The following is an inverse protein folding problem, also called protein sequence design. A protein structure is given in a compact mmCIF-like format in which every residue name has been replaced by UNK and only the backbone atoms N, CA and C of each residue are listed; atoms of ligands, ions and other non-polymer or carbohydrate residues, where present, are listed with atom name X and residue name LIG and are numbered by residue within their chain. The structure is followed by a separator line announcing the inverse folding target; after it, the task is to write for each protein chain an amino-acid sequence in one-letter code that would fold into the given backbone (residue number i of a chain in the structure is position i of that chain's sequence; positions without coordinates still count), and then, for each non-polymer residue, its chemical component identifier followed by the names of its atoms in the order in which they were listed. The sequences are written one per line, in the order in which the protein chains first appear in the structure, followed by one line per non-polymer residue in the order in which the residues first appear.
data_IF_800389169806
#
_entry.id   IF_800389169806
#
_cell.length_a   1.000
_cell.length_b   1.000
_cell.length_c   1.000
_cell.angle_alpha   90.00
_cell.angle_beta   90.00
_cell.angle_gamma   90.00
#
_symmetry.space_group_name_H-M   'P 1'
#
loop_
_entity.id
_entity.type
_entity.pdbx_description
1 polymer ?
#
# COMPACT_ATOMS: atom_id res chain seq x y z
N UNK A 1 -8.49 -11.76 -1.15
CA UNK A 1 -9.03 -12.01 -2.52
C UNK A 1 -10.50 -11.93 -2.39
N UNK A 2 -11.30 -12.97 -1.79
CA UNK A 2 -12.15 -13.93 -1.58
C UNK A 2 -13.39 -12.12 -1.22
N UNK A 3 -12.95 -11.74 -0.34
CA UNK A 3 -13.99 -10.79 0.66
C UNK A 3 -13.35 -9.53 0.04
N UNK A 4 -12.22 -8.80 -0.48
CA UNK A 4 -12.30 -7.76 -1.36
C UNK A 4 -12.90 -8.26 -2.84
N UNK A 5 -13.03 -8.71 -3.06
CA UNK A 5 -13.92 -8.82 -4.45
C UNK A 5 -15.55 -8.84 -4.37
N UNK A 6 -15.74 -9.47 -2.89
CA UNK A 6 -17.01 -8.60 -2.35
C UNK A 6 -17.52 -7.72 -2.27
N UNK A 7 -16.53 -5.99 -2.36
CA UNK A 7 -16.34 -5.08 -1.67
C UNK A 7 -17.14 -4.46 -3.21
N UNK A 8 -18.15 -3.69 -3.02
CA UNK A 8 -18.29 -2.39 -4.30
C UNK A 8 -17.45 -1.77 -4.92
N UNK A 9 -16.54 -1.24 -4.37
CA UNK A 9 -15.12 -0.71 -4.12
C UNK A 9 -14.38 -1.51 -5.37
N UNK A 10 -14.68 -2.56 -5.16
CA UNK A 10 -13.56 -3.41 -5.98
C UNK A 10 -13.13 -3.43 -7.46
N UNK A 11 -14.63 -2.79 -8.16
CA UNK A 11 -14.67 -2.54 -10.03
C UNK A 11 -14.33 -0.94 -9.50
N UNK A 12 -13.37 -0.21 -8.62
CA UNK A 12 -13.06 1.29 -9.06
C UNK A 12 -11.83 1.32 -9.94
N UNK A 13 -12.11 1.94 -10.98
CA UNK A 13 -10.62 2.25 -12.32
C UNK A 13 -9.85 3.15 -11.71
N UNK A 14 -9.99 3.64 -10.73
CA UNK A 14 -8.98 4.08 -9.58
C UNK A 14 -8.72 3.59 -8.64
N UNK A 15 -7.18 3.44 -9.00
CA UNK A 15 -5.91 2.81 -7.77
C UNK A 15 -4.84 4.03 -7.31
N UNK A 16 -4.72 3.86 -6.17
CA UNK A 16 -3.71 4.63 -5.53
C UNK A 16 -2.44 3.24 -5.21
N UNK A 17 -1.51 3.49 -5.04
CA UNK A 17 0.05 3.15 -4.65
C UNK A 17 0.42 3.92 -4.30
N UNK A 18 0.88 3.34 -2.50
CA UNK A 18 1.92 3.40 -1.72
C UNK A 18 2.42 2.45 -0.91
N UNK A 19 3.74 2.51 -0.58
CA UNK A 19 4.42 2.32 0.37
C UNK A 19 4.49 2.33 1.90
N UNK A 20 4.40 1.66 2.94
CA UNK A 20 4.62 2.07 4.22
C UNK A 20 5.84 0.91 4.98
N UNK A 21 6.39 1.95 5.88
CA UNK A 21 7.81 0.97 6.88
C UNK A 21 7.10 -0.10 7.41
N UNK A 22 7.40 -1.27 7.46
CA UNK A 22 7.29 -2.69 8.59
C UNK A 22 8.52 -2.65 9.51
N UNK A 23 8.61 -2.01 10.41
CA UNK A 23 10.00 -1.97 11.10
C UNK A 23 10.23 -3.94 11.88
N UNK A 24 11.07 -4.52 11.79
CA UNK A 24 11.27 -5.80 12.16
C UNK A 24 12.26 -6.00 13.32
N UNK A 25 12.95 -5.11 13.73
CA UNK A 25 13.68 -4.74 14.77
C UNK A 25 14.21 -3.33 15.27
N UNK A 26 14.88 -3.48 16.22
CA UNK A 26 15.60 -2.17 16.58
C UNK A 26 17.09 -1.86 16.85
N UNK A 27 17.64 -2.89 17.96
CA UNK A 27 18.42 -3.16 18.03
C UNK A 27 20.30 -3.93 16.98
N UNK A 28 21.20 -3.79 16.96
CA UNK A 28 21.91 -4.22 16.01
C UNK A 28 22.06 -6.04 16.23
N UNK A 29 21.88 -6.30 17.68
CA UNK A 29 22.16 -7.58 18.16
C UNK A 29 20.89 -8.47 17.68
N UNK A 30 19.24 -7.66 17.60
CA UNK A 30 17.98 -8.47 16.66
C UNK A 30 18.18 -8.58 15.14
N UNK A 31 18.91 -7.86 14.62
CA UNK A 31 19.09 -7.79 13.54
C UNK A 31 20.07 -8.83 13.28
N UNK A 32 21.17 -9.16 13.84
CA UNK A 32 22.12 -9.71 13.35
C UNK A 32 21.36 -11.46 14.14
N UNK A 33 20.52 -11.49 14.72
CA UNK A 33 20.09 -12.91 15.17
C UNK A 33 19.11 -13.14 14.45
N UNK A 34 18.39 -12.50 13.57
CA UNK A 34 16.87 -12.73 13.27
C UNK A 34 16.81 -13.40 12.22
N UNK A 35 16.01 -14.55 11.56
CA UNK A 35 15.34 -15.55 10.58
C UNK A 35 14.83 -14.27 9.21
N UNK A 36 14.64 -13.10 9.78
CA UNK A 36 14.66 -12.05 8.31
C UNK A 36 15.60 -11.69 7.83
N UNK A 37 16.69 -11.51 8.79
CA UNK A 37 18.11 -11.36 8.18
C UNK A 37 18.08 -11.63 6.39
N UNK A 38 18.64 -10.76 5.64
CA UNK A 38 18.51 -10.77 4.50
C UNK A 38 17.30 -10.92 3.36
N UNK A 39 16.11 -10.83 4.63
CA UNK A 39 14.90 -10.24 3.44
C UNK A 39 14.16 -8.99 4.19
N UNK A 40 14.87 -8.21 5.45
CA UNK A 40 14.11 -7.32 6.02
C UNK A 40 15.76 -6.51 5.92
N UNK A 41 15.97 -4.97 5.62
CA UNK A 41 17.12 -4.60 5.03
C UNK A 41 16.61 -3.56 5.68
N UNK A 42 17.74 -2.55 6.03
CA UNK A 42 17.97 -1.34 5.92
C UNK A 42 17.58 0.15 5.18
N UNK A 43 16.26 0.45 5.64
CA UNK A 43 16.13 1.72 4.94
C UNK A 43 15.40 2.97 5.70
N UNK A 44 15.09 4.06 4.94
CA UNK A 44 14.63 5.33 5.24
C UNK A 44 13.40 5.70 5.61
N UNK A 45 12.92 5.96 6.05
CA UNK A 45 11.26 6.72 6.30
C UNK A 45 11.17 8.48 6.29
N UNK A 46 11.40 8.78 5.05
CA UNK A 46 11.26 10.54 5.07
C UNK A 46 10.05 10.75 5.61
N UNK A 47 9.24 10.25 6.12
CA UNK A 47 7.96 10.79 6.96
C UNK A 47 8.15 11.12 8.67
N UNK A 48 9.25 10.44 8.63
CA UNK A 48 10.08 10.00 10.52
C UNK A 48 11.08 10.88 10.27
N UNK A 49 11.79 10.99 8.95
CA UNK A 49 13.26 11.38 8.71
C UNK A 49 14.43 10.20 10.01
N UNK A 50 13.94 9.21 9.57
CA UNK A 50 14.22 8.08 10.18
C UNK A 50 14.93 6.68 9.43
N UNK A 51 16.18 6.42 9.75
CA UNK A 51 16.33 4.67 9.51
C UNK A 51 15.46 4.04 10.33
N UNK A 52 15.22 2.55 9.73
CA UNK A 52 14.31 1.45 10.19
C UNK A 52 15.23 0.14 9.33
N UNK A 53 15.45 -0.90 10.25
CA UNK A 53 15.67 -2.29 9.79
C UNK A 53 14.16 -2.99 9.71
N UNK A 54 13.89 -3.36 8.08
CA UNK A 54 12.74 -3.99 8.46
C UNK A 54 12.14 -4.49 6.87
N UNK A 55 11.21 -4.48 6.89
CA UNK A 55 10.16 -4.30 5.45
C UNK A 55 9.77 -3.30 4.82
N UNK A 56 9.27 -3.43 3.64
CA UNK A 56 8.17 -2.29 3.12
C UNK A 56 6.86 -3.22 2.69
N UNK A 57 5.26 -2.89 3.07
CA UNK A 57 4.33 -3.28 2.71
C UNK A 57 3.92 -1.87 1.53
N UNK A 58 3.86 -2.67 0.76
CA UNK A 58 3.45 -1.83 -0.69
C UNK A 58 2.10 -2.46 -0.93
N UNK A 59 1.31 -1.24 -1.42
CA UNK A 59 -0.46 -1.74 -1.32
C UNK A 59 -0.72 -0.74 -2.34
N UNK A 60 -1.93 -1.57 -3.03
CA UNK A 60 -2.85 -0.67 -4.50
C UNK A 60 -4.12 -0.78 -3.66
N UNK A 61 -4.28 0.05 -3.28
CA UNK A 61 -5.95 0.43 -2.95
C UNK A 61 -6.66 1.18 -3.71
N UNK A 62 -8.16 0.78 -3.80
CA UNK A 62 -9.44 1.46 -4.30
C UNK A 62 -9.41 3.49 -3.73
N UNK A 63 -9.99 4.10 -4.10
CA UNK A 63 -10.37 5.32 -3.43
C UNK A 63 -11.40 5.28 -2.28
N UNK A 64 -11.80 3.90 -2.06
CA UNK A 64 -12.40 3.97 -0.73
C UNK A 64 -11.38 3.26 0.39
N UNK A 65 -10.11 3.31 0.19
CA UNK A 65 -8.79 2.27 0.83
C UNK A 65 -8.94 1.17 0.80
N UNK A 66 -10.14 0.08 0.02
CA UNK A 66 -9.81 -1.64 -0.29
C UNK A 66 -8.28 -1.71 -0.55
N UNK A 67 -7.88 -2.47 -0.10
CA UNK A 67 -6.44 -3.19 -0.40
C UNK A 67 -6.99 -4.28 -1.87
N UNK A 68 -5.89 -3.94 -2.45
CA UNK A 68 -6.81 -5.00 -3.66
C UNK A 68 -5.50 -5.70 -4.06
N UNK A 69 -4.31 -5.18 -4.27
CA UNK A 69 -2.96 -5.87 -4.41
C UNK A 69 -2.24 -5.43 -3.18
N UNK A 70 -0.95 -6.53 -2.66
CA UNK A 70 0.22 -5.80 -1.69
C UNK A 70 1.02 -6.74 -2.05
N UNK A 71 2.42 -5.99 -1.44
CA UNK A 71 3.45 -7.17 -1.97
C UNK A 71 4.27 -6.25 -0.15
N UNK A 72 4.99 -7.92 0.37
CA UNK A 72 5.86 -7.35 1.55
C UNK A 72 7.45 -7.63 0.71
N UNK A 73 8.18 -5.98 0.75
CA UNK A 73 9.37 -6.38 0.52
C UNK A 73 10.56 -5.98 1.32
N UNK A 74 11.95 -6.34 1.00
CA UNK A 74 12.76 -5.91 1.31
C UNK A 74 13.26 -4.20 1.90
N UNK A 75 13.60 -3.30 2.90
CA UNK A 75 13.20 -1.77 2.94
C UNK A 75 13.70 -1.00 1.43
N UNK A 76 14.86 -2.17 1.05
CA UNK A 76 15.74 -0.98 -0.05
C UNK A 76 15.07 -1.55 -1.70
N UNK A 77 13.98 -2.58 -1.71
CA UNK A 77 13.55 -2.50 -2.98
C UNK A 77 12.55 -1.89 -3.38
N UNK A 78 13.15 -1.42 -4.54
CA UNK A 78 12.58 -0.35 -5.54
C UNK A 78 11.06 -0.29 -5.11
N UNK A 79 10.31 0.60 -4.79
CA UNK A 79 8.88 0.80 -5.27
C UNK A 79 8.04 0.70 -6.40
N UNK A 80 8.78 1.15 -7.51
CA UNK A 80 8.48 0.37 -8.92
C UNK A 80 8.16 -0.61 -9.33
N UNK A 81 9.13 -1.10 -9.34
CA UNK A 81 9.47 -2.76 -9.33
C UNK A 81 8.48 -3.38 -8.62
N UNK A 82 8.17 -3.18 -7.06
CA UNK A 82 7.45 -4.18 -6.71
C UNK A 82 5.69 -3.53 -6.84
N UNK A 83 5.34 -2.53 -7.25
CA UNK A 83 4.11 -1.98 -8.14
C UNK A 83 3.80 -2.79 -9.23
N UNK A 84 5.04 -2.74 -10.27
CA UNK A 84 5.17 -3.72 -11.75
C UNK A 84 4.39 -5.49 -11.39
N UNK A 85 5.55 -5.58 -10.10
CA UNK A 85 5.22 -6.92 -10.26
C UNK A 85 3.54 -7.66 -9.48
N UNK A 86 3.36 -6.52 -8.72
CA UNK A 86 2.03 -6.86 -8.10
C UNK A 86 1.26 -6.47 -8.98
N UNK A 87 0.91 -6.19 -9.86
CA UNK A 87 0.14 -5.36 -11.54
C UNK A 87 0.04 -6.94 -12.14
N UNK A 88 1.48 -7.32 -12.44
CA UNK A 88 1.52 -8.70 -13.16
C UNK A 88 1.19 -9.45 -12.77
N UNK A 89 1.19 -9.74 -11.52
CA UNK A 89 1.18 -11.37 -10.69
C UNK A 89 -0.58 -11.25 -10.45
N UNK A 90 -1.41 -10.29 -10.77
CA UNK A 90 -2.97 -9.86 -10.48
C UNK A 90 -3.59 -9.69 -11.38
N UNK A 91 -3.33 -10.38 -12.72
CA UNK A 91 -4.18 -9.76 -14.51
C UNK A 91 -5.74 -9.79 -14.31
N UNK A 92 -6.13 -10.49 -13.16
CA UNK A 92 -7.71 -10.08 -12.82
C UNK A 92 -7.89 -8.16 -12.28
N UNK A 93 -7.01 -7.62 -12.15
CA UNK A 93 -7.05 -6.33 -11.42
C UNK A 93 -6.71 -5.71 -12.90
N UNK A 94 -6.32 -6.13 -13.55
CA UNK A 94 -5.90 -5.30 -15.12
C UNK A 94 -7.01 -5.16 -16.04
N UNK A 95 -7.73 -3.78 -15.66
CA UNK A 95 -8.87 -3.59 -16.94
C UNK A 95 -8.50 -2.63 -17.95
N UNK A 96 -8.74 -2.54 -18.77
CA UNK A 96 -8.25 -1.22 -19.81
C UNK A 96 -8.87 -0.19 -19.34
N UNK A 97 -8.11 0.95 -19.20
CA UNK A 97 -8.63 2.65 -18.82
C UNK A 97 -8.19 2.34 -17.44
N UNK A 98 -7.53 1.24 -16.81
CA UNK A 98 -6.93 1.93 -15.60
C UNK A 98 -6.49 2.90 -15.64
N UNK A 99 -6.91 3.64 -14.04
CA UNK A 99 -5.61 4.92 -13.45
C UNK A 99 -4.88 4.19 -12.24
N UNK A 100 -3.71 4.92 -12.24
CA UNK A 100 -2.66 4.48 -11.28
C UNK A 100 -2.65 6.08 -10.57
N UNK A 101 -2.79 6.20 -9.43
CA UNK A 101 -2.26 7.37 -8.80
C UNK A 101 -0.72 6.96 -7.78
N UNK A 102 0.12 8.11 -7.84
CA UNK A 102 1.08 7.60 -7.08
C UNK A 102 2.22 8.64 -6.84
N UNK A 103 2.63 8.78 -5.39
CA UNK A 103 3.61 9.96 -5.18
C UNK A 103 4.79 9.90 -6.00
N UNK A 104 5.39 11.30 -6.33
CA UNK A 104 6.94 11.75 -6.51
C UNK A 104 7.95 10.26 -6.67
N UNK A 105 7.80 10.06 -5.70
CA UNK A 105 8.97 8.70 -5.62
C UNK A 105 8.49 7.30 -6.37
N UNK A 106 7.65 7.50 -7.57
CA UNK A 106 7.22 6.73 -8.58
C UNK A 106 7.68 6.90 -10.16
N UNK A 107 8.32 8.40 -10.43
CA UNK A 107 9.21 8.77 -11.47
C UNK A 107 10.07 8.10 -11.85
N UNK A 108 10.11 7.04 -12.87
CA UNK A 108 11.19 6.29 -13.13
C UNK A 108 10.36 6.36 -15.40
N UNK A 109 11.29 6.41 -16.25
CA UNK A 109 10.81 6.67 -17.26
C UNK A 109 10.20 4.90 -17.58
N UNK A 110 10.69 4.01 -17.74
CA UNK A 110 10.76 2.56 -17.84
C UNK A 110 9.34 2.02 -17.49
N UNK A 111 8.88 2.58 -15.71
CA UNK A 111 7.69 2.14 -15.25
C UNK A 111 6.86 2.98 -15.73
N UNK A 112 6.98 4.20 -16.25
CA UNK A 112 5.67 4.75 -17.00
C UNK A 112 5.35 3.98 -18.11
N UNK A 113 6.28 3.52 -18.93
CA UNK A 113 6.13 3.25 -20.21
C UNK A 113 5.42 1.81 -20.13
N UNK A 114 6.16 0.86 -19.38
CA UNK A 114 5.95 -0.08 -18.89
C UNK A 114 4.08 -0.47 -18.24
N UNK A 115 3.29 0.48 -17.45
CA UNK A 115 2.15 0.67 -17.46
C UNK A 115 1.87 1.54 -18.28
N UNK A 116 2.09 2.31 -19.77
CA UNK A 116 1.30 2.98 -20.67
C UNK A 116 1.01 1.43 -21.69
N UNK A 117 2.39 0.30 -21.34
CA UNK A 117 1.98 -0.40 -22.29
C UNK A 117 0.47 -1.66 -22.29
N UNK A 118 0.69 -1.13 -21.17
CA UNK A 118 -0.69 -2.20 -20.28
C UNK A 118 -1.92 -1.61 -20.13
N UNK A 119 -1.88 -0.53 -20.78
CA UNK A 119 -2.74 0.24 -20.93
C UNK A 119 -3.15 1.13 -19.31
N UNK A 120 -2.58 1.13 -18.80
CA UNK A 120 -2.85 1.71 -17.01
C UNK A 120 -2.13 3.42 -17.27
N UNK A 121 -2.94 4.38 -17.02
CA UNK A 121 -2.76 5.49 -16.91
C UNK A 121 -2.25 6.40 -15.68
N UNK A 122 -0.78 6.83 -15.85
CA UNK A 122 -0.14 7.40 -14.43
C UNK A 122 -0.41 8.58 -13.90
N UNK A 123 -1.08 9.10 -13.07
CA UNK A 123 -1.50 10.26 -12.33
C UNK A 123 -0.09 10.23 -10.98
N UNK A 124 0.64 10.93 -11.49
CA UNK A 124 1.92 11.80 -10.57
C UNK A 124 2.25 13.35 -9.85
N UNK A 125 2.58 13.44 -9.10
CA UNK A 125 3.26 14.90 -8.88
C UNK A 125 4.35 14.85 -10.42
N UNK A 126 4.31 16.59 -10.85
CA UNK A 126 5.38 17.36 -11.62
C UNK A 126 6.61 17.04 -11.28
N UNK A 127 7.65 16.73 -11.62
CA UNK A 127 8.71 17.21 -10.65
C UNK A 127 9.94 18.05 -11.72
N UNK A 128 10.48 19.13 -10.58
CA UNK A 128 11.12 19.84 -11.73
C UNK A 128 10.92 20.31 -12.50
N UNK A 129 11.69 20.27 -13.63
CA UNK A 129 11.76 21.00 -15.01
C UNK A 129 10.46 20.28 -15.95
N UNK A 130 9.95 19.57 -15.09
CA UNK A 130 8.58 18.93 -16.33
C UNK A 130 7.86 19.49 -16.89
N UNK A 131 7.23 19.10 -17.93
CA UNK A 131 6.38 20.18 -18.06
C UNK A 131 5.04 19.46 -17.42
N UNK A 132 3.92 20.97 -16.90
CA UNK A 132 2.42 20.14 -15.67
C UNK A 132 2.10 18.94 -16.59
N UNK A 133 1.85 18.38 -15.83
CA UNK A 133 1.16 16.95 -16.05
C UNK A 133 -0.51 17.15 -15.89
N UNK A 134 -0.93 16.14 -16.50
CA UNK A 134 -2.63 16.27 -16.16
C UNK A 134 -3.35 15.91 -15.26
N UNK A 135 -4.23 16.50 -14.75
CA UNK A 135 -4.96 15.50 -13.39
C UNK A 135 -4.33 15.89 -12.04
N UNK A 136 -3.61 16.47 -11.83
CA UNK A 136 -2.56 16.97 -10.80
C UNK A 136 -3.22 17.61 -9.42
N UNK A 137 -4.40 18.18 -9.90
CA UNK A 137 -5.21 18.65 -9.14
C UNK A 137 -6.07 17.71 -8.24
N UNK A 138 -6.22 16.27 -8.75
CA UNK A 138 -6.44 15.12 -7.80
C UNK A 138 -5.71 14.81 -7.03
N UNK A 139 -4.61 14.66 -7.05
CA UNK A 139 -3.75 14.54 -6.19
C UNK A 139 -4.05 14.51 -4.93
N UNK A 140 -3.93 15.52 -4.38
CA UNK A 140 -4.05 16.05 -3.22
C UNK A 140 -5.10 15.08 -2.16
N UNK A 141 -6.55 15.32 -2.47
CA UNK A 141 -7.53 14.17 -2.12
C UNK A 141 -7.13 12.98 -1.66
N UNK A 142 -6.61 12.55 -2.94
CA UNK A 142 -6.12 10.94 -2.73
C UNK A 142 -4.94 10.38 -2.21
N UNK A 143 -4.38 11.33 -1.74
CA UNK A 143 -3.25 11.48 -0.94
C UNK A 143 -3.13 11.52 0.43
N UNK A 144 -4.60 11.90 0.73
CA UNK A 144 -4.96 11.95 2.19
C UNK A 144 -5.68 10.80 2.37
N UNK A 145 -6.37 9.98 1.42
CA UNK A 145 -6.97 8.84 1.56
C UNK A 145 -5.90 7.83 1.39
N UNK A 146 -4.85 7.69 1.00
CA UNK A 146 -3.42 6.65 1.24
C UNK A 146 -3.49 6.98 2.60
N UNK A 147 -2.56 7.85 3.35
CA UNK A 147 -2.09 8.62 4.25
C UNK A 147 -3.33 7.93 5.28
N UNK A 148 -4.88 8.16 5.29
CA UNK A 148 -5.56 7.47 5.58
C UNK A 148 -5.39 5.83 6.47
N UNK A 149 -5.32 5.40 5.36
CA UNK A 149 -5.13 4.20 5.10
C UNK A 149 -3.86 3.63 6.10
N UNK A 150 -2.44 4.45 5.69
CA UNK A 150 -1.66 3.52 6.32
C UNK A 150 -1.50 4.03 7.92
N UNK A 151 -2.30 5.15 8.06
CA UNK A 151 -2.99 5.22 9.57
C UNK A 151 -4.25 4.50 10.14
N UNK A 152 -4.89 3.73 9.73
CA UNK A 152 -5.32 3.02 10.22
C UNK A 152 -4.58 1.44 10.58
N UNK A 153 -4.23 1.38 9.29
CA UNK A 153 -3.36 -0.12 9.77
C UNK A 153 -1.74 -0.06 10.66
N UNK A 154 -1.53 1.28 10.96
CA UNK A 154 -0.31 1.76 11.63
C UNK A 154 -0.94 2.00 13.24
N UNK A 155 -1.83 2.79 13.40
CA UNK A 155 -2.60 3.16 14.81
C UNK A 155 -3.58 1.91 15.59
N UNK A 156 -4.69 2.04 14.28
CA UNK A 156 -5.61 1.08 14.60
C UNK A 156 -5.24 -0.73 14.72
N UNK A 157 -4.26 -0.88 13.75
CA UNK A 157 -4.38 -2.21 13.39
C UNK A 157 -3.24 -2.78 13.75
N UNK A 158 -2.42 -1.74 14.54
CA UNK A 158 -0.84 -2.31 15.33
C UNK A 158 0.40 -2.49 14.23
N UNK A 159 0.50 -1.88 13.20
CA UNK A 159 1.09 -3.01 11.99
C UNK A 159 2.75 -2.74 12.44
N UNK A 160 3.15 -1.37 13.32
CA UNK A 160 4.47 -1.83 13.70
C UNK A 160 4.51 -2.05 14.65
N UNK A 161 3.57 -2.82 15.70
CA UNK A 161 4.04 -4.50 16.72
C UNK A 161 3.68 -5.28 16.16
N UNK A 162 3.83 -5.57 14.60
CA UNK A 162 3.61 -6.87 14.32
C UNK A 162 3.53 -8.60 15.15
N UNK A 163 4.52 -7.98 15.93
CA UNK A 163 5.12 -8.78 16.54
C UNK A 163 5.53 -10.69 15.99
N UNK A 164 5.71 -10.37 14.84
CA UNK A 164 6.50 -11.49 13.60
C UNK A 164 7.94 -11.66 13.50
N UNK A 165 8.59 -12.90 14.33
CA UNK A 165 9.66 -13.35 13.98
C UNK A 165 10.09 -13.82 12.46
N UNK A 166 9.77 -14.46 12.45
CA UNK A 166 9.93 -15.28 11.45
C UNK A 166 9.21 -15.11 9.80
N UNK A 167 9.56 -14.96 8.55
CA UNK A 167 9.21 -14.72 7.43
C UNK A 167 7.47 -14.90 7.26
N UNK A 168 7.37 -16.61 7.30
CA UNK A 168 5.37 -16.57 7.41
C UNK A 168 4.80 -16.21 8.64
N UNK A 169 5.41 -16.31 9.92
CA UNK A 169 5.11 -15.33 11.07
C UNK A 169 4.79 -13.48 10.70
N UNK A 170 6.05 -13.01 10.05
CA UNK A 170 5.42 -11.81 9.55
C UNK A 170 4.17 -11.56 8.59
N UNK A 171 4.13 -12.36 7.47
CA UNK A 171 3.63 -12.53 6.36
C UNK A 171 2.36 -12.92 6.86
N UNK A 172 1.87 -13.42 7.93
CA UNK A 172 0.45 -13.88 8.80
C UNK A 172 0.00 -13.02 9.74
N UNK A 173 1.01 -12.18 9.96
CA UNK A 173 0.54 -11.01 10.90
C UNK A 173 0.29 -9.54 10.26
N UNK A 174 1.20 -9.67 9.10
CA UNK A 174 0.49 -8.31 8.29
C UNK A 174 -0.87 -8.78 7.30
N UNK A 175 -1.10 -9.90 7.05
CA UNK A 175 -2.55 -10.53 6.31
C UNK A 175 -3.59 -10.28 7.18
N UNK A 176 -3.37 -10.51 8.32
CA UNK A 176 -4.35 -10.41 9.54
C UNK A 176 -5.30 -9.50 9.41
N UNK A 177 -4.11 -8.12 9.55
CA UNK A 177 -4.34 -6.67 9.91
C UNK A 177 -4.66 -6.19 8.06
N UNK A 178 -4.66 -6.89 7.15
CA UNK A 178 -4.95 -6.82 5.48
C UNK A 178 -6.43 -6.84 5.73
N UNK A 179 -6.57 -8.21 5.88
CA UNK A 179 -8.03 -8.75 6.58
C UNK A 179 -8.99 -8.15 7.06
N UNK A 180 -8.74 -7.91 8.16
CA UNK A 180 -9.62 -7.02 9.42
C UNK A 180 -9.89 -5.22 8.28
N UNK A 181 -8.38 -4.80 7.98
CA UNK A 181 -8.98 -3.66 7.26
C UNK A 181 -10.02 -3.81 6.15
N UNK A 182 -9.83 -5.36 5.41
CA UNK A 182 -11.14 -5.27 4.64
C UNK A 182 -12.44 -5.48 4.55
N UNK A 183 -12.44 -6.44 5.95
CA UNK A 183 -13.48 -7.13 6.48
C UNK A 183 -14.20 -5.44 7.32
N UNK A 184 -13.68 -4.50 7.39
CA UNK A 184 -14.32 -3.46 7.98
C UNK A 184 -14.67 -2.61 6.71
N UNK A 185 -14.38 -2.50 5.66
CA UNK A 185 -14.46 -1.75 4.34
C UNK A 185 -16.22 -2.45 3.37
N UNK A 186 -15.71 -4.13 3.70
CA UNK A 186 -17.06 -5.06 3.15
C UNK A 186 -17.78 -4.27 4.01
N UNK A 187 -17.89 -4.51 5.38
CA UNK A 187 -19.12 -4.52 6.29
C UNK A 187 -19.77 -2.83 6.17
N UNK A 188 -18.82 -1.80 5.82
CA UNK A 188 -19.19 -0.71 5.91
C UNK A 188 -20.32 0.03 4.35
N UNK A 189 -19.38 -0.89 3.39
CA UNK A 189 -20.11 -0.62 1.99
C UNK A 189 -21.17 -1.33 2.05
N UNK A 190 -21.47 -2.65 2.62
CA UNK A 190 -22.80 -3.65 2.56
C UNK A 190 -23.66 -3.15 3.14
N UNK A 191 -23.68 -2.39 4.59
CA UNK A 191 -24.38 -1.99 5.33
C UNK A 191 -25.12 -0.60 5.18
N UNK A 192 -26.15 -0.11 5.03
CA UNK A 192 -26.54 0.81 5.24
C UNK A 192 -26.59 1.95 6.14
N UNK A 193 -25.24 1.90 6.62
CA UNK A 193 -24.38 3.20 7.41
C UNK A 193 -23.94 4.63 7.17
N UNK A 194 -24.01 5.53 7.03
CA UNK A 194 -23.57 6.69 6.50
C UNK A 194 -22.15 6.77 7.16
N UNK A 195 -21.47 7.06 6.87
CA UNK A 195 -19.68 6.36 7.29
C UNK A 195 -18.47 6.40 6.62
N UNK A 196 -17.48 6.54 7.16
CA UNK A 196 -16.38 6.42 5.93
C UNK A 196 -16.09 4.68 5.67
N UNK A 197 -15.76 4.01 4.48
CA UNK A 197 -15.73 2.94 4.42
C UNK A 197 -14.90 1.70 5.22
N UNK A 198 -13.82 3.04 5.93
CA UNK A 198 -12.68 2.39 6.39
C UNK A 198 -12.50 2.86 7.94
N UNK A 199 -13.66 3.39 8.34
CA UNK A 199 -14.04 3.50 9.72
C UNK A 199 -14.20 2.11 10.58
N UNK A 200 -13.27 2.36 12.02
CA UNK A 200 -13.10 1.16 12.45
C UNK A 200 -14.42 1.35 13.94
N UNK A 201 -14.94 2.58 14.10
CA UNK A 201 -15.39 3.49 15.57
C UNK A 201 -16.74 2.25 15.60
N UNK A 202 -17.42 1.56 14.50
CA UNK A 202 -18.29 0.88 15.10
C UNK A 202 -18.45 -0.18 15.82
N UNK A 203 -16.68 -0.83 15.85
CA UNK A 203 -16.35 -2.32 16.64
C UNK A 203 -15.23 -1.60 17.76
N UNK A 204 -15.64 -0.44 18.13
CA UNK A 204 -15.28 0.06 19.63
C UNK A 204 -16.02 -0.11 20.80
N UNK A 205 -16.54 -1.36 20.74
CA UNK A 205 -17.34 -1.44 22.04
C UNK A 205 -16.65 -2.13 23.21
#
# INVERSE_FOLDING_TARGET
AALARACPSWNDDLWLVDSTPVECGRSRETVKRSDLAGWATYGYCASHSRFFWGLRLHLITTPSGLPVAYALAGAKTDERDTALDMISLNPELHRPGQTLMADKGYRRASFETELTDAGITLIRPTLGKEKPRPHQQFLRPFRQIIESVNQTLKAQLDLERHGGRTKPGVCARILQRLLALTAAIWHNETSDRPGSARSLTTYDH
#
